data_IF_870219532867
#
_entry.id   IF_870219532867
#
_cell.length_a   1.000
_cell.length_b   1.000
_cell.length_c   1.000
_cell.angle_alpha   90.00
_cell.angle_beta   90.00
_cell.angle_gamma   90.00
#
_symmetry.space_group_name_H-M   'P 1'
#
loop_
_entity.id
_entity.type
_entity.pdbx_description
1 polymer ?
#
# COMPACT_ATOMS: atom_id res chain seq x y z
N UNK A 1 37.50 43.59 -29.85
CA UNK A 1 37.23 42.57 -29.01
C UNK A 1 36.17 42.85 -27.76
N UNK A 2 34.95 42.92 -28.16
CA UNK A 2 33.88 42.70 -26.95
C UNK A 2 32.88 42.52 -26.85
N UNK A 3 32.25 41.50 -28.37
CA UNK A 3 31.05 41.13 -28.36
C UNK A 3 31.22 39.49 -28.71
N UNK A 4 31.96 38.87 -27.98
CA UNK A 4 32.55 37.38 -28.26
C UNK A 4 31.54 36.79 -26.54
N UNK A 5 31.67 37.57 -26.23
CA UNK A 5 30.92 36.49 -24.74
C UNK A 5 29.37 36.80 -24.49
N UNK A 6 29.18 37.49 -25.34
CA UNK A 6 27.24 37.56 -24.92
C UNK A 6 26.69 36.03 -25.41
N UNK A 7 27.01 35.70 -26.44
CA UNK A 7 26.74 34.23 -27.01
C UNK A 7 26.93 33.07 -26.07
N UNK A 8 28.02 33.07 -25.22
CA UNK A 8 28.46 32.04 -24.09
C UNK A 8 27.41 31.73 -23.56
N UNK A 9 26.71 32.91 -22.86
CA UNK A 9 25.61 32.75 -21.32
C UNK A 9 24.01 32.42 -21.66
N UNK A 10 23.73 32.40 -22.88
CA UNK A 10 22.37 32.18 -23.60
C UNK A 10 21.73 30.92 -23.53
N UNK A 11 22.81 29.66 -23.10
CA UNK A 11 22.76 28.15 -23.28
C UNK A 11 22.82 27.90 -21.95
N UNK A 12 21.99 28.27 -20.78
CA UNK A 12 22.14 27.81 -19.44
C UNK A 12 20.78 28.06 -19.04
N UNK A 13 19.70 28.44 -19.90
CA UNK A 13 17.92 28.23 -18.98
C UNK A 13 17.26 27.93 -19.93
N UNK A 14 17.25 26.15 -20.42
CA UNK A 14 16.19 25.64 -20.63
C UNK A 14 16.58 24.01 -19.83
N UNK A 15 16.71 23.84 -18.85
CA UNK A 15 16.56 22.78 -17.69
C UNK A 15 15.67 23.31 -17.20
N UNK A 16 14.63 23.65 -17.66
CA UNK A 16 12.72 23.91 -16.82
C UNK A 16 11.65 22.90 -17.39
N UNK A 17 12.47 21.50 -17.95
CA UNK A 17 11.54 20.10 -17.39
C UNK A 17 11.55 20.22 -15.78
N UNK A 18 10.72 20.13 -15.45
CA UNK A 18 10.34 19.70 -13.94
C UNK A 18 9.69 18.51 -14.18
N UNK A 19 11.29 17.40 -14.08
CA UNK A 19 11.38 16.11 -13.75
C UNK A 19 11.43 15.60 -12.52
N UNK A 20 10.21 15.92 -11.88
CA UNK A 20 9.15 15.62 -10.75
C UNK A 20 9.80 13.48 -10.61
N UNK A 21 11.06 13.75 -10.39
CA UNK A 21 11.97 12.34 -10.34
C UNK A 21 10.48 12.31 -8.92
N UNK A 22 10.00 10.68 -9.27
CA UNK A 22 9.05 10.31 -8.26
C UNK A 22 10.10 10.00 -6.67
N UNK A 23 10.10 10.24 -5.73
CA UNK A 23 11.43 10.20 -4.75
C UNK A 23 11.56 8.81 -4.72
N UNK A 24 12.78 8.25 -4.35
CA UNK A 24 12.90 6.71 -4.51
C UNK A 24 12.54 6.22 -3.27
N UNK A 25 12.35 4.79 -2.96
CA UNK A 25 12.29 4.38 -1.36
C UNK A 25 11.12 4.86 -0.75
N UNK A 26 9.72 5.28 -1.76
CA UNK A 26 8.56 5.72 -0.95
C UNK A 26 7.63 4.70 -1.15
N UNK A 27 6.86 4.03 -0.37
CA UNK A 27 5.43 3.85 -0.42
C UNK A 27 4.47 4.66 -0.67
N UNK A 28 3.12 4.03 -1.44
CA UNK A 28 2.36 4.62 -1.53
C UNK A 28 1.11 4.28 -1.25
N UNK A 29 -0.34 4.48 -0.68
CA UNK A 29 -1.31 3.63 -0.64
C UNK A 29 -2.46 4.57 -2.04
N UNK A 30 -3.66 3.63 -2.67
CA UNK A 30 -4.75 3.85 -3.05
C UNK A 30 -5.65 4.73 -1.68
N UNK A 31 -6.48 5.54 -2.51
CA UNK A 31 -7.32 6.64 -1.60
C UNK A 31 -8.28 6.15 -2.39
N UNK A 32 -8.56 5.23 -2.77
CA UNK A 32 -10.37 4.34 -3.16
C UNK A 32 -9.93 4.82 -4.98
N UNK A 33 -11.20 4.08 -5.13
CA UNK A 33 -11.03 4.15 -6.62
C UNK A 33 -12.73 5.10 -7.31
N UNK A 34 -12.48 6.07 -8.08
CA UNK A 34 -13.31 6.74 -9.01
C UNK A 34 -14.00 6.01 -10.03
N UNK A 35 -15.08 6.17 -10.47
CA UNK A 35 -15.01 6.33 -12.23
C UNK A 35 -15.11 7.71 -12.98
N UNK A 36 -15.17 7.42 -14.43
CA UNK A 36 -14.49 8.81 -14.96
C UNK A 36 -15.61 10.05 -15.08
N UNK A 37 -16.53 10.17 -14.02
CA UNK A 37 -17.01 11.15 -13.80
C UNK A 37 -16.76 11.49 -12.63
N UNK A 38 -15.77 10.91 -11.86
CA UNK A 38 -15.17 11.31 -9.92
C UNK A 38 -16.13 11.21 -9.54
N UNK A 39 -17.20 10.21 -9.41
CA UNK A 39 -17.80 9.26 -8.35
C UNK A 39 -17.16 8.27 -7.91
N UNK A 40 -17.29 8.31 -6.29
CA UNK A 40 -16.25 6.97 -5.73
C UNK A 40 -17.37 5.56 -5.31
N UNK A 41 -16.33 5.13 -6.02
CA UNK A 41 -16.97 3.49 -6.47
C UNK A 41 -16.46 2.12 -4.97
N UNK A 42 -17.62 2.73 -4.25
CA UNK A 42 -17.39 1.72 -2.61
C UNK A 42 -17.23 0.07 -3.23
N UNK A 43 -18.13 -0.54 -3.98
CA UNK A 43 -18.00 -1.98 -4.26
C UNK A 43 -16.52 -2.42 -5.11
N UNK A 44 -15.85 -1.26 -4.95
CA UNK A 44 -14.71 -1.91 -5.94
C UNK A 44 -13.52 -2.67 -5.13
N UNK A 45 -13.80 -2.27 -3.99
CA UNK A 45 -12.54 -2.94 -2.79
C UNK A 45 -10.86 -3.15 -3.14
N UNK A 46 -10.47 -2.39 -4.35
CA UNK A 46 -9.54 -2.18 -4.68
C UNK A 46 -8.32 -1.79 -3.67
N UNK A 47 -7.86 -2.74 -3.05
CA UNK A 47 -6.75 -2.06 -2.42
C UNK A 47 -5.27 -2.15 -2.97
N UNK A 48 -4.51 -1.18 -3.34
CA UNK A 48 -3.43 -1.58 -4.43
C UNK A 48 -2.54 -0.29 -3.67
N UNK A 49 -1.05 -0.96 -3.35
CA UNK A 49 0.35 0.25 -3.08
C UNK A 49 0.83 0.29 -4.21
N UNK A 50 1.59 1.09 -4.03
CA UNK A 50 2.84 1.73 -5.07
C UNK A 50 4.32 1.70 -4.12
N UNK A 51 5.37 1.02 -4.38
CA UNK A 51 6.69 1.37 -4.21
C UNK A 51 7.84 1.86 -5.45
N UNK A 52 8.02 3.43 -4.81
CA UNK A 52 9.34 3.91 -6.18
C UNK A 52 10.72 3.03 -5.59
N UNK A 53 10.40 2.30 -6.77
CA UNK A 53 11.97 1.65 -6.31
C UNK A 53 12.97 2.65 -7.42
N UNK A 54 13.01 3.18 -8.03
CA UNK A 54 13.20 4.10 -9.37
C UNK A 54 12.45 5.46 -9.28
N UNK A 55 13.19 6.36 -9.74
CA UNK A 55 12.26 7.33 -11.00
C UNK A 55 11.46 7.06 -11.86
N UNK A 56 12.09 5.82 -12.50
CA UNK A 56 11.03 5.86 -13.53
C UNK A 56 10.56 4.09 -13.50
N UNK A 57 10.77 3.65 -12.67
CA UNK A 57 10.34 2.38 -11.67
C UNK A 57 9.07 2.33 -11.04
N UNK A 58 8.12 1.82 -10.79
CA UNK A 58 7.44 1.53 -9.58
C UNK A 58 6.84 0.05 -9.56
N UNK A 59 7.04 -0.88 -8.23
CA UNK A 59 6.05 -1.65 -7.97
C UNK A 59 5.12 -1.64 -7.83
N UNK A 60 3.89 -2.57 -8.12
CA UNK A 60 2.63 -2.46 -7.60
C UNK A 60 2.36 -3.61 -7.00
N UNK A 61 2.06 -3.54 -6.07
CA UNK A 61 1.22 -4.65 -4.88
C UNK A 61 -0.31 -4.58 -4.92
N UNK A 62 -0.87 -5.65 -5.51
CA UNK A 62 -2.77 -5.61 -5.66
C UNK A 62 -3.33 -6.82 -5.48
N UNK A 63 -3.89 -6.50 -3.83
CA UNK A 63 -4.78 -7.34 -3.07
C UNK A 63 -6.35 -7.11 -3.58
N UNK A 64 -6.83 -8.68 -3.70
CA UNK A 64 -8.06 -9.12 -4.06
C UNK A 64 -8.72 -10.25 -3.64
N UNK A 65 -9.97 -10.42 -2.82
CA UNK A 65 -10.72 -11.40 -2.41
C UNK A 65 -11.16 -12.18 -3.50
N UNK A 66 -11.33 -13.68 -3.65
CA UNK A 66 -12.36 -14.31 -4.46
C UNK A 66 -12.90 -14.87 -3.23
N UNK A 67 -14.09 -15.69 -3.76
CA UNK A 67 -15.43 -16.68 -2.76
C UNK A 67 -15.16 -17.75 -4.37
N UNK A 68 -14.75 -18.84 -3.28
CA UNK A 68 -14.73 -19.68 -4.29
C UNK A 68 -16.72 -20.12 -4.08
N UNK A 69 -17.33 -20.10 -5.66
CA UNK A 69 -18.42 -20.16 -5.67
C UNK A 69 -18.71 -22.05 -5.18
N UNK A 70 -17.91 -22.75 -4.96
CA UNK A 70 -18.34 -24.25 -5.03
C UNK A 70 -18.35 -24.77 -3.62
N UNK A 71 -17.11 -23.90 -2.58
CA UNK A 71 -17.25 -23.91 -1.57
C UNK A 71 -17.60 -22.92 -0.63
N UNK A 72 -17.74 -22.05 -0.90
CA UNK A 72 -18.44 -20.47 -0.23
C UNK A 72 -16.86 -19.95 0.47
N UNK A 73 -15.52 -20.11 0.16
CA UNK A 73 -14.61 -20.07 1.08
C UNK A 73 -13.74 -18.88 0.39
N UNK A 74 -13.87 -17.57 1.07
CA UNK A 74 -13.21 -16.58 0.29
C UNK A 74 -11.57 -16.94 0.69
N UNK A 75 -10.79 -15.58 -0.42
CA UNK A 75 -9.38 -16.49 0.16
C UNK A 75 -8.54 -14.64 -0.49
N UNK A 76 -8.03 -14.34 0.02
CA UNK A 76 -7.05 -13.57 -0.06
C UNK A 76 -6.17 -13.93 -0.92
N UNK A 77 -6.18 -13.10 -2.39
CA UNK A 77 -5.18 -13.09 -3.49
C UNK A 77 -4.12 -12.07 -3.80
N UNK A 78 -2.85 -12.24 -3.64
CA UNK A 78 -1.83 -10.99 -3.63
C UNK A 78 -1.09 -11.11 -5.09
N UNK A 79 -1.13 -9.74 -5.97
CA UNK A 79 -0.18 -9.96 -6.89
C UNK A 79 0.71 -8.64 -6.93
N UNK A 80 1.57 -8.74 -7.50
CA UNK A 80 3.06 -8.12 -7.96
C UNK A 80 3.83 -7.85 -9.27
N UNK A 81 3.41 -6.58 -9.63
CA UNK A 81 4.19 -6.18 -10.86
C UNK A 81 4.94 -4.99 -10.93
N UNK A 82 5.64 -4.91 -11.94
CA UNK A 82 6.79 -4.09 -12.05
C UNK A 82 6.32 -3.30 -13.43
N UNK A 83 5.92 -2.09 -13.13
CA UNK A 83 5.33 -0.70 -13.91
C UNK A 83 6.51 -0.20 -14.47
N UNK A 84 7.14 0.25 -15.52
CA UNK A 84 7.87 0.98 -16.39
C UNK A 84 7.36 2.54 -16.45
N UNK A 85 8.01 3.65 -16.24
CA UNK A 85 7.18 5.02 -16.77
C UNK A 85 7.98 5.25 -17.83
N UNK A 86 6.87 5.19 -18.95
CA UNK A 86 7.49 5.84 -20.54
C UNK A 86 6.73 7.69 -20.51
N UNK A 87 7.37 8.91 -20.72
CA UNK A 87 7.07 10.14 -20.43
C UNK A 87 6.07 9.99 -21.94
N UNK A 88 5.14 11.46 -21.90
CA UNK A 88 4.08 11.16 -22.39
C UNK A 88 3.61 12.86 -23.04
N UNK A 89 3.51 12.99 -21.70
CA UNK A 89 3.51 15.12 -21.31
C UNK A 89 4.18 15.34 -20.23
N UNK A 90 4.09 16.79 -19.93
CA UNK A 90 4.62 16.93 -18.62
C UNK A 90 3.70 16.01 -17.62
N UNK A 91 4.37 15.78 -16.92
CA UNK A 91 3.80 14.82 -15.52
C UNK A 91 3.06 13.85 -15.96
N UNK A 92 3.17 13.54 -17.25
CA UNK A 92 2.29 12.30 -17.68
C UNK A 92 3.03 10.66 -18.08
N UNK A 93 2.50 9.85 -17.92
CA UNK A 93 3.51 9.09 -17.98
C UNK A 93 2.32 7.72 -18.85
N UNK A 94 2.53 6.71 -19.50
CA UNK A 94 1.92 5.80 -20.40
C UNK A 94 3.12 4.44 -19.43
N UNK A 95 2.51 3.80 -18.74
CA UNK A 95 2.68 2.44 -17.88
C UNK A 95 2.46 1.41 -18.84
N UNK A 96 3.35 -0.13 -18.56
CA UNK A 96 3.45 -0.69 -19.89
C UNK A 96 2.34 -1.99 -19.92
N UNK A 97 1.31 -2.04 -19.05
CA UNK A 97 0.09 -2.61 -18.94
C UNK A 97 -1.04 -1.43 -19.72
N UNK A 98 -0.25 -0.22 -20.65
CA UNK A 98 -1.44 0.73 -21.28
C UNK A 98 -2.19 1.47 -20.29
N UNK A 99 -1.92 1.59 -19.04
CA UNK A 99 -2.11 2.42 -17.77
C UNK A 99 -1.47 4.01 -17.80
N UNK A 100 -2.55 4.88 -17.60
CA UNK A 100 -1.91 6.50 -17.37
C UNK A 100 -1.43 6.85 -16.27
N UNK A 101 -0.66 7.40 -15.88
CA UNK A 101 0.15 7.83 -14.78
C UNK A 101 -0.08 9.32 -14.91
N UNK A 102 -0.80 9.94 -13.70
CA UNK A 102 -0.06 11.56 -13.64
C UNK A 102 0.27 11.79 -12.00
N UNK A 103 1.50 12.60 -12.27
CA UNK A 103 1.97 13.05 -10.96
C UNK A 103 1.01 14.45 -10.89
N UNK A 104 0.70 14.66 -9.69
CA UNK A 104 -0.03 16.24 -9.14
C UNK A 104 1.03 17.00 -8.24
N UNK A 105 2.09 15.86 -7.46
CA UNK A 105 2.54 16.62 -6.34
C UNK A 105 3.64 15.55 -6.07
N UNK A 106 4.40 16.14 -5.29
CA UNK A 106 5.32 15.39 -4.53
C UNK A 106 4.63 14.50 -3.64
N UNK A 107 3.48 14.26 -3.55
CA UNK A 107 2.69 13.66 -2.20
C UNK A 107 1.78 13.05 -2.63
N UNK A 108 1.47 13.33 -4.29
CA UNK A 108 -0.06 12.84 -4.64
C UNK A 108 0.06 12.61 -6.55
N UNK A 109 -0.51 11.48 -6.43
CA UNK A 109 -0.41 10.87 -8.03
C UNK A 109 -1.61 10.23 -8.32
N UNK A 110 -2.19 10.20 -9.45
CA UNK A 110 -3.31 9.08 -9.92
C UNK A 110 -2.83 7.99 -11.19
N UNK A 111 -3.49 6.73 -11.29
CA UNK A 111 -3.00 6.21 -12.15
C UNK A 111 -4.53 5.51 -12.79
N UNK A 112 -4.96 6.13 -14.29
CA UNK A 112 -5.54 5.84 -14.70
C UNK A 112 -5.97 4.56 -15.57
N UNK A 113 -7.12 3.26 -15.13
CA UNK A 113 -7.11 1.96 -15.59
C UNK A 113 -8.71 1.68 -15.77
N UNK A 114 -9.33 1.23 -17.05
CA UNK A 114 -10.35 0.82 -17.32
C UNK A 114 -11.58 1.76 -17.37
N UNK A 115 -11.71 2.64 -17.20
CA UNK A 115 -12.15 3.69 -16.80
C UNK A 115 -12.47 4.25 -15.86
N UNK A 116 -11.76 3.69 -14.95
CA UNK A 116 -11.40 4.59 -13.53
C UNK A 116 -10.26 4.96 -13.23
N UNK A 117 -9.91 6.56 -11.89
CA UNK A 117 -9.13 6.47 -11.57
C UNK A 117 -8.55 5.91 -10.48
N UNK A 118 -7.78 5.58 -9.59
CA UNK A 118 -6.95 5.54 -8.60
C UNK A 118 -6.16 6.34 -8.11
N UNK A 119 -6.85 7.24 -6.82
CA UNK A 119 -6.02 8.48 -6.31
C UNK A 119 -4.71 7.60 -5.71
N UNK A 120 -3.91 7.84 -5.18
CA UNK A 120 -2.79 7.51 -4.67
C UNK A 120 -2.01 8.69 -3.97
N UNK A 121 -1.41 8.11 -2.39
CA UNK A 121 -0.82 8.95 -1.05
C UNK A 121 0.48 8.37 -0.72
N UNK A 122 1.44 9.36 -0.89
CA UNK A 122 2.53 8.57 -0.36
C UNK A 122 2.52 8.73 1.16
N UNK A 123 2.78 7.47 1.70
CA UNK A 123 3.22 7.43 3.06
C UNK A 123 4.66 7.70 3.47
N UNK A 124 4.40 8.04 5.09
CA UNK A 124 5.98 8.55 5.38
C UNK A 124 6.62 7.58 6.71
N UNK A 125 5.85 6.40 6.64
CA UNK A 125 6.61 5.17 6.87
C UNK A 125 7.45 4.73 6.07
N UNK A 126 9.15 4.74 6.79
CA UNK A 126 10.18 3.95 6.41
C UNK A 126 10.07 2.45 6.14
N UNK A 127 10.35 1.77 5.47
CA UNK A 127 10.16 0.33 5.11
C UNK A 127 10.98 -0.36 6.94
N UNK A 128 10.54 -1.41 7.07
CA UNK A 128 10.89 -2.00 8.00
C UNK A 128 12.35 -2.56 8.47
N UNK A 129 13.05 -2.39 9.42
CA UNK A 129 14.27 -2.95 9.75
C UNK A 129 13.87 -4.55 10.09
N UNK A 130 12.50 -4.84 10.52
CA UNK A 130 12.21 -6.28 10.61
C UNK A 130 12.38 -6.96 9.35
N UNK A 131 13.12 -7.60 9.31
CA UNK A 131 13.11 -8.77 8.50
C UNK A 131 11.64 -9.82 8.35
N UNK A 132 11.19 -10.01 7.48
CA UNK A 132 9.62 -10.87 7.63
C UNK A 132 9.71 -12.21 7.80
N UNK A 133 11.23 -12.97 8.10
CA UNK A 133 11.51 -14.44 9.16
C UNK A 133 11.07 -13.99 10.21
N UNK A 134 11.67 -12.61 10.74
CA UNK A 134 11.74 -12.72 12.27
C UNK A 134 10.57 -11.92 12.83
N UNK A 135 9.84 -11.27 11.83
CA UNK A 135 8.49 -11.04 11.90
C UNK A 135 7.59 -12.65 12.14
N UNK A 136 7.81 -13.02 10.86
CA UNK A 136 6.59 -14.74 11.54
C UNK A 136 6.86 -15.14 12.42
N UNK A 137 8.14 -15.23 13.06
CA UNK A 137 8.24 -15.96 14.33
C UNK A 137 8.07 -15.51 15.86
N UNK A 138 7.72 -14.18 15.69
CA UNK A 138 7.09 -13.60 16.82
C UNK A 138 5.23 -13.47 16.43
N UNK A 139 4.93 -13.48 15.70
CA UNK A 139 3.86 -13.02 14.88
C UNK A 139 2.81 -14.58 14.82
N UNK A 140 3.59 -15.53 14.13
CA UNK A 140 2.84 -17.14 14.02
C UNK A 140 2.50 -17.33 15.29
N UNK A 141 0.99 -18.31 15.68
CA UNK A 141 0.48 -19.14 16.72
C UNK A 141 0.96 -18.49 17.54
N UNK A 142 0.47 -16.91 17.93
CA UNK A 142 1.06 -15.90 19.05
C UNK A 142 -0.94 -15.32 19.24
N UNK A 143 -0.74 -15.33 20.14
CA UNK A 143 -2.14 -15.14 20.43
C UNK A 143 -2.25 -13.14 20.69
N UNK A 144 -3.36 -12.39 20.41
CA UNK A 144 -2.67 -11.09 20.71
C UNK A 144 -3.99 -10.15 20.59
N UNK A 145 -3.98 -9.48 21.64
CA UNK A 145 -5.53 -8.55 21.75
C UNK A 145 -5.12 -7.56 20.71
N UNK A 146 -6.16 -7.28 19.76
CA UNK A 146 -5.81 -6.26 18.57
C UNK A 146 -6.31 -4.99 19.84
N UNK A 147 -5.82 -3.93 19.61
CA UNK A 147 -6.28 -2.42 19.93
C UNK A 147 -5.96 -1.15 18.48
N UNK A 148 -7.04 -0.86 18.14
CA UNK A 148 -7.28 -0.02 17.04
C UNK A 148 -7.72 1.48 17.60
N UNK A 149 -7.05 2.60 17.44
CA UNK A 149 -7.37 3.88 18.28
C UNK A 149 -7.70 3.72 19.76
N UNK A 150 -6.82 2.99 20.37
CA UNK A 150 -7.16 2.44 21.88
C UNK A 150 -8.23 1.37 22.06
N UNK A 151 -9.48 1.11 21.37
CA UNK A 151 -10.18 0.32 21.22
C UNK A 151 -9.78 -1.16 21.31
N UNK A 152 -10.71 -2.12 22.46
CA UNK A 152 -10.00 -3.54 22.18
C UNK A 152 -10.95 -4.48 21.74
N UNK A 153 -10.95 -5.08 20.77
CA UNK A 153 -12.41 -5.38 20.47
C UNK A 153 -12.33 -7.56 20.35
N UNK A 154 -10.96 -7.38 19.76
CA UNK A 154 -10.95 -9.05 19.19
C UNK A 154 -9.45 -9.40 19.56
N UNK A 155 -9.31 -10.78 20.11
CA UNK A 155 -8.55 -11.81 20.10
C UNK A 155 -8.10 -12.29 18.88
N UNK A 156 -6.71 -12.33 18.61
CA UNK A 156 -6.41 -12.71 17.05
C UNK A 156 -5.46 -13.52 17.46
N UNK A 157 -5.63 -14.99 16.69
CA UNK A 157 -4.16 -16.02 16.69
C UNK A 157 -4.14 -16.35 15.32
N UNK A 158 -2.83 -15.73 14.87
CA UNK A 158 -2.24 -15.42 12.93
C UNK A 158 -2.02 -17.30 12.92
N UNK A 159 -2.16 -18.46 12.24
CA UNK A 159 -1.79 -19.81 12.28
C UNK A 159 -1.02 -19.48 10.99
N UNK A 160 -0.07 -20.62 10.77
CA UNK A 160 0.95 -21.07 9.78
C UNK A 160 0.28 -21.58 8.63
N UNK A 161 -1.29 -21.94 8.62
CA UNK A 161 -2.08 -22.08 7.43
C UNK A 161 -2.46 -21.17 6.64
N UNK A 162 -2.19 -19.82 7.25
CA UNK A 162 -2.97 -18.50 6.52
C UNK A 162 -4.21 -18.44 7.15
N UNK A 163 -4.88 -18.83 8.14
CA UNK A 163 -6.20 -18.92 9.01
C UNK A 163 -5.53 -17.64 9.97
N UNK A 164 -6.45 -16.94 10.50
CA UNK A 164 -6.44 -16.08 11.73
C UNK A 164 -7.80 -16.74 12.44
N UNK A 165 -7.69 -17.17 13.84
CA UNK A 165 -8.72 -17.17 14.30
C UNK A 165 -9.04 -15.66 15.62
N UNK A 166 -10.13 -15.65 15.24
CA UNK A 166 -11.03 -14.26 15.58
C UNK A 166 -12.01 -14.78 16.88
N UNK A 167 -11.66 -14.15 18.01
CA UNK A 167 -12.28 -14.02 19.35
C UNK A 167 -12.84 -12.65 19.59
N UNK A 168 -13.79 -12.12 19.80
CA UNK A 168 -14.62 -11.03 20.22
C UNK A 168 -14.31 -11.01 21.68
N UNK A 169 -13.63 -10.24 22.44
CA UNK A 169 -13.90 -9.74 23.95
C UNK A 169 -14.96 -9.98 24.46
N UNK A 170 -15.86 -9.43 23.91
CA UNK A 170 -17.34 -9.49 24.58
C UNK A 170 -18.09 -10.75 24.37
N UNK A 171 -17.91 -11.51 23.37
CA UNK A 171 -18.27 -13.09 23.23
C UNK A 171 -17.78 -13.89 22.98
N UNK A 172 -18.51 -15.59 23.09
CA UNK A 172 -18.17 -16.61 23.04
C UNK A 172 -17.89 -16.88 21.57
N UNK A 173 -18.09 -16.29 20.87
CA UNK A 173 -17.97 -16.47 19.17
C UNK A 173 -16.97 -16.30 19.05
N UNK A 174 -16.94 -17.89 18.06
CA UNK A 174 -15.19 -17.56 17.25
C UNK A 174 -15.65 -17.79 15.73
N UNK A 175 -14.45 -17.43 14.87
CA UNK A 175 -14.13 -17.70 13.58
C UNK A 175 -13.17 -17.92 12.79
N UNK A 176 -12.56 -17.99 12.01
CA UNK A 176 -11.83 -18.13 11.21
C UNK A 176 -11.50 -17.16 10.22
N UNK A 177 -10.99 -16.72 9.39
CA UNK A 177 -10.52 -15.92 8.05
C UNK A 177 -9.45 -16.11 7.29
N UNK A 178 -9.69 -15.89 6.07
CA UNK A 178 -7.68 -16.03 5.54
C UNK A 178 -6.85 -15.01 5.74
N UNK A 179 -5.96 -14.72 5.78
CA UNK A 179 -4.88 -14.07 5.64
C UNK A 179 -4.03 -13.73 4.93
N UNK A 180 -2.82 -12.77 4.50
CA UNK A 180 -1.78 -12.72 4.12
C UNK A 180 -0.63 -11.94 5.04
N UNK A 181 0.50 -12.53 4.87
CA UNK A 181 1.32 -11.41 5.49
C UNK A 181 2.99 -11.38 4.24
N UNK A 182 2.79 -10.33 4.03
CA UNK A 182 3.23 -9.60 2.70
C UNK A 182 4.47 -9.03 3.19
N UNK A 183 5.66 -9.18 2.15
CA UNK A 183 6.72 -8.36 2.45
C UNK A 183 6.89 -7.72 0.88
N UNK A 184 6.97 -6.46 0.97
CA UNK A 184 6.69 -5.34 -0.11
C UNK A 184 7.75 -4.33 0.07
N UNK A 185 8.88 -4.84 -0.54
CA UNK A 185 9.94 -3.91 -0.77
C UNK A 185 10.53 -3.47 0.53
N UNK A 186 10.57 -4.32 1.86
CA UNK A 186 10.99 -4.43 3.60
C UNK A 186 10.13 -3.84 4.13
N UNK A 187 8.53 -3.39 3.55
CA UNK A 187 7.23 -2.96 4.33
C UNK A 187 6.56 -4.19 4.85
N UNK A 188 6.36 -4.63 5.90
CA UNK A 188 5.25 -5.54 5.99
C UNK A 188 3.72 -5.31 6.23
N UNK A 189 3.60 -6.21 5.62
CA UNK A 189 1.49 -5.86 5.17
C UNK A 189 0.94 -7.06 5.95
N UNK A 190 0.07 -6.79 6.29
CA UNK A 190 -1.66 -8.27 6.59
C UNK A 190 -2.52 -7.84 6.38
N UNK A 191 -2.99 -8.46 5.07
CA UNK A 191 -4.05 -8.54 4.45
C UNK A 191 -4.98 -9.17 5.38
N UNK A 192 -6.13 -9.39 5.47
CA UNK A 192 -7.06 -9.99 5.64
C UNK A 192 -8.21 -10.05 4.82
N UNK A 193 -9.62 -10.49 5.12
CA UNK A 193 -10.61 -10.11 4.02
C UNK A 193 -11.44 -9.55 4.73
N UNK A 194 -11.88 -9.03 6.08
CA UNK A 194 -12.54 -8.12 6.63
C UNK A 194 -12.12 -6.86 7.44
N UNK A 195 -10.44 -7.31 7.51
CA UNK A 195 -9.79 -6.27 8.08
C UNK A 195 -8.71 -5.01 7.30
N UNK A 196 -9.83 -3.94 7.29
CA UNK A 196 -8.32 -2.90 6.57
C UNK A 196 -6.84 -3.48 6.63
N UNK A 197 -5.76 -3.00 5.69
CA UNK A 197 -4.74 -3.68 5.73
C UNK A 197 -3.61 -3.41 6.95
N UNK A 198 -3.25 -4.12 7.35
CA UNK A 198 -1.68 -3.24 8.41
C UNK A 198 -0.95 -3.21 8.00
N UNK A 199 -0.03 -2.11 7.95
CA UNK A 199 1.13 -1.76 7.90
C UNK A 199 1.84 -1.91 9.05
N UNK A 200 3.02 -2.87 9.03
CA UNK A 200 3.66 -2.65 10.24
C UNK A 200 4.85 -1.84 10.40
N UNK A 201 4.71 -1.13 11.83
CA UNK A 201 6.14 0.03 12.24
C UNK A 201 6.52 -0.41 12.94
N UNK A 202 6.53 -1.30 14.03
CA UNK A 202 7.44 -1.25 14.84
C UNK A 202 7.31 -2.66 15.72
N UNK A 203 8.44 -3.10 15.87
CA UNK A 203 8.06 -4.22 17.04
C UNK A 203 9.02 -3.85 18.38
N UNK A 204 7.92 -4.15 19.89
CA UNK A 204 8.73 -4.02 20.50
C UNK A 204 8.35 -4.58 22.16
N UNK A 205 9.11 -5.36 23.00
CA UNK A 205 8.09 -6.11 23.72
C UNK A 205 7.47 -7.08 23.53
N UNK A 206 7.81 -7.75 22.20
CA UNK A 206 6.83 -8.42 22.04
C UNK A 206 5.22 -8.02 21.50
N UNK A 207 5.26 -6.65 21.68
CA UNK A 207 4.00 -6.30 20.97
C UNK A 207 4.06 -5.92 19.27
N UNK A 208 3.36 -5.67 18.60
CA UNK A 208 3.54 -5.67 17.41
C UNK A 208 2.66 -4.20 17.03
N UNK A 209 3.25 -3.11 16.84
CA UNK A 209 2.65 -1.90 15.81
C UNK A 209 2.50 -1.63 14.41
N UNK A 210 1.11 -1.13 13.88
CA UNK A 210 0.78 -0.97 12.86
C UNK A 210 -0.16 0.64 12.24
N UNK A 211 0.13 0.59 11.38
CA UNK A 211 -0.86 1.62 10.85
C UNK A 211 -2.21 0.48 9.72
N UNK A 212 -3.66 0.51 10.45
CA UNK A 212 -4.24 0.34 9.51
C UNK A 212 -4.35 1.90 8.56
N UNK A 213 -4.37 0.72 7.39
CA UNK A 213 -4.33 1.37 5.93
C UNK A 213 -6.03 1.18 5.33
N UNK A 214 -7.02 1.82 5.60
CA UNK A 214 -8.42 2.04 4.91
C UNK A 214 -8.75 3.11 3.58
N UNK A 215 -8.44 2.24 2.58
CA UNK A 215 -8.59 3.09 1.10
C UNK A 215 -10.21 4.27 1.76
N UNK A 216 -10.92 4.14 2.35
CA UNK A 216 -11.94 4.89 2.58
C UNK A 216 -11.55 6.02 4.13
N UNK A 217 -10.40 5.72 4.81
CA UNK A 217 -10.46 6.63 5.77
C UNK A 217 -8.90 7.23 5.98
N UNK A 218 -8.94 7.89 6.98
CA UNK A 218 -7.37 8.35 7.40
C UNK A 218 -6.68 7.56 8.14
N UNK A 219 -5.49 7.23 8.03
CA UNK A 219 -4.68 6.33 8.29
C UNK A 219 -4.64 6.09 10.12
N UNK A 220 -5.08 4.83 10.70
CA UNK A 220 -5.59 5.08 12.09
C UNK A 220 -4.32 4.22 12.68
N UNK A 221 -3.69 4.00 14.02
CA UNK A 221 -2.80 3.95 14.59
C UNK A 221 -3.42 2.47 15.18
N UNK A 222 -2.54 1.20 15.50
CA UNK A 222 -3.54 -0.01 16.00
C UNK A 222 -1.57 -0.69 16.73
N UNK A 223 -2.34 -1.71 17.56
CA UNK A 223 -1.08 -2.48 18.36
C UNK A 223 -1.67 -3.60 18.72
N UNK A 224 -0.93 -4.96 17.77
CA UNK A 224 -1.47 -6.48 18.80
C UNK A 224 -0.37 -6.55 19.88
N UNK A 225 -1.19 -6.62 21.10
CA UNK A 225 -0.76 -6.81 22.38
C UNK A 225 -0.84 -8.42 22.79
N UNK A 226 0.45 -8.85 22.97
CA UNK A 226 0.73 -10.10 23.17
C UNK A 226 0.23 -10.51 24.70
N UNK A 227 -0.46 -11.56 24.72
CA UNK A 227 -1.42 -12.25 25.24
C UNK A 227 -0.56 -12.99 26.50
#
# INVERSE_FOLDING_TARGET
MKNLIALTTLFLVCFSGFSQNLEEDKLWRTKGVYDSLGNFVERAKIQSFLYTSKPDKLIRLSTKDRMNMETGETKVFVYTDTLTLKPTKENTFTLNDKEQLTIHSKDSLTIHFNGYVLPYVKLTQKANAVKLNTFKTKFVNVTFIESVAGKKEYELTYQDTNLVKVVPLQSSSQWESDYKIIDFNGFIIIQGIVSAPKLITDLKNGNIYFSQIDYRFENTTGELIKK
#
